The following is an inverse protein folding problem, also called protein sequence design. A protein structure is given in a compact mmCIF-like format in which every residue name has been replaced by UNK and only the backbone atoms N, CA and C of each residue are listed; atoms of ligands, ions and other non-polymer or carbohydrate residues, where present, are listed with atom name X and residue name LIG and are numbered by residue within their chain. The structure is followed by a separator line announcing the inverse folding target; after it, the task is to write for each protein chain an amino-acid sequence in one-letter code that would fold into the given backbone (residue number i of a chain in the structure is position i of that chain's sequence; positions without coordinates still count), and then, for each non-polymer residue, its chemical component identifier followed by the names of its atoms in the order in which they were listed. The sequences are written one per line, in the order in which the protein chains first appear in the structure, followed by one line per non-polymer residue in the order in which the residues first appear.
data_IF_377417840301
#
_entry.id   IF_377417840301
#
_cell.length_a   1.000
_cell.length_b   1.000
_cell.length_c   1.000
_cell.angle_alpha   90.00
_cell.angle_beta   90.00
_cell.angle_gamma   90.00
#
_symmetry.space_group_name_H-M   'P 1'
#
loop_
_entity.id
_entity.type
_entity.pdbx_description
1 polymer ?
#
# COMPACT_ATOMS: atom_id res chain seq x y z
N UNK A 1 9.99 -9.72 1.03
CA UNK A 1 8.65 -9.29 1.84
C UNK A 1 7.44 -9.06 1.65
N UNK A 2 6.11 -9.25 1.39
CA UNK A 2 5.20 -8.70 0.92
C UNK A 2 3.95 -8.55 2.23
N UNK A 3 3.55 -7.50 2.76
CA UNK A 3 3.06 -6.83 3.38
C UNK A 3 1.48 -6.28 2.99
N UNK A 4 0.43 -6.71 3.83
CA UNK A 4 -0.96 -6.17 3.36
C UNK A 4 -1.71 -5.61 3.79
N UNK A 5 -2.72 -4.59 3.71
CA UNK A 5 -3.38 -3.99 4.50
C UNK A 5 -4.59 -4.57 5.23
N UNK A 6 -5.14 -5.15 4.43
CA UNK A 6 -6.22 -6.38 5.19
C UNK A 6 -6.61 -6.84 6.67
N UNK A 7 -7.41 -6.27 7.26
CA UNK A 7 -7.81 -6.76 8.79
C UNK A 7 -8.58 -8.10 8.56
N UNK A 8 -9.55 -8.26 7.50
CA UNK A 8 -10.00 -9.38 7.63
C UNK A 8 -11.26 -9.68 8.39
N UNK A 9 -12.10 -7.91 9.00
CA UNK A 9 -13.07 -7.47 9.65
C UNK A 9 -13.82 -6.63 8.77
N UNK A 10 -14.89 -7.22 8.20
CA UNK A 10 -16.28 -6.31 7.11
C UNK A 10 -16.46 -4.70 7.59
N UNK A 11 -16.17 -4.91 8.83
CA UNK A 11 -16.32 -3.31 9.24
C UNK A 11 -15.52 -2.29 9.61
N UNK A 12 -14.26 -3.07 9.78
CA UNK A 12 -12.92 -2.23 9.57
C UNK A 12 -11.85 -3.04 8.98
N UNK A 13 -12.10 -2.59 7.17
CA UNK A 13 -11.41 -3.98 6.26
C UNK A 13 -10.25 -3.40 6.54
N UNK A 14 -9.26 -1.81 5.98
CA UNK A 14 -8.11 -2.28 6.24
C UNK A 14 -7.69 -1.47 7.50
N UNK A 15 -6.74 -1.92 7.79
CA UNK A 15 -5.35 -1.64 8.72
C UNK A 15 -5.62 0.09 8.61
N UNK A 16 -5.39 0.60 9.72
CA UNK A 16 -5.63 2.27 10.04
C UNK A 16 -3.92 2.68 8.99
N UNK A 17 -4.05 3.46 8.21
CA UNK A 17 -3.06 4.29 7.56
C UNK A 17 -1.77 4.78 8.40
N UNK A 18 -1.74 5.19 9.66
CA UNK A 18 -0.99 5.38 10.69
C UNK A 18 -0.18 4.41 10.93
N UNK A 19 -1.40 3.26 11.64
CA UNK A 19 -0.26 1.77 12.26
C UNK A 19 0.05 1.43 11.12
N UNK A 20 -0.55 0.72 9.85
CA UNK A 20 0.26 0.33 8.77
C UNK A 20 1.29 1.12 8.59
N UNK A 21 1.80 2.56 8.66
CA UNK A 21 2.79 3.17 7.92
C UNK A 21 4.11 2.85 9.02
N UNK A 22 3.12 2.45 10.62
CA UNK A 22 4.37 2.09 11.77
C UNK A 22 5.02 1.04 11.62
N UNK A 23 4.03 0.23 11.05
CA UNK A 23 4.39 -1.51 10.96
C UNK A 23 5.79 -1.49 9.53
N UNK A 24 5.11 -0.68 8.85
CA UNK A 24 6.52 -0.16 7.50
C UNK A 24 7.86 0.03 8.19
N UNK A 25 7.83 1.11 9.11
CA UNK A 25 8.85 1.63 9.81
C UNK A 25 9.64 1.01 10.60
N UNK A 26 9.14 -0.09 11.32
CA UNK A 26 9.14 -1.22 11.97
C UNK A 26 10.57 -2.16 11.42
N UNK A 27 9.57 -2.64 10.85
CA UNK A 27 9.95 -3.56 9.64
C UNK A 27 11.69 -3.04 8.88
N UNK A 28 11.82 -2.23 8.56
CA UNK A 28 12.51 -1.09 8.20
C UNK A 28 13.79 -1.14 8.77
N UNK A 29 14.03 -0.63 10.30
CA UNK A 29 14.28 -0.28 11.22
C UNK A 29 15.03 -1.94 11.91
N UNK A 30 14.28 -2.83 11.19
CA UNK A 30 14.57 -4.38 12.11
C UNK A 30 15.68 -4.83 10.78
N UNK A 31 15.27 -4.34 10.05
CA UNK A 31 16.38 -5.11 8.32
C UNK A 31 17.32 -4.50 8.34
N UNK A 32 17.54 -2.72 8.61
CA UNK A 32 18.29 -1.85 8.84
C UNK A 32 19.41 -2.46 10.04
N UNK A 33 18.98 -2.77 11.04
CA UNK A 33 19.50 -3.05 12.46
C UNK A 33 20.56 -4.27 12.40
N UNK A 34 19.59 -5.33 11.50
CA UNK A 34 20.24 -6.57 11.07
C UNK A 34 21.19 -6.60 10.21
N UNK A 35 21.16 -5.77 9.02
CA UNK A 35 21.91 -5.41 7.66
C UNK A 35 21.75 -6.45 6.73
N UNK A 36 19.96 -6.48 6.62
CA UNK A 36 19.74 -7.92 6.28
C UNK A 36 18.83 -6.81 4.81
N UNK A 37 19.43 -7.01 3.65
CA UNK A 37 19.16 -6.06 2.27
C UNK A 37 17.55 -6.85 1.99
N UNK A 38 16.15 -6.33 2.81
CA UNK A 38 15.26 -6.68 2.66
C UNK A 38 14.53 -5.82 1.65
N UNK A 39 13.72 -6.32 0.93
CA UNK A 39 12.31 -5.36 -0.47
C UNK A 39 11.37 -5.79 0.37
N UNK A 40 10.87 -4.56 0.79
CA UNK A 40 9.46 -4.65 1.04
C UNK A 40 8.52 -4.05 -0.09
N UNK A 41 7.73 -4.98 -0.31
CA UNK A 41 6.20 -4.88 -1.27
C UNK A 41 4.79 -4.53 -0.67
N UNK A 42 4.79 -3.24 -0.54
CA UNK A 42 3.75 -2.85 0.62
C UNK A 42 2.12 -2.65 -0.62
N UNK A 43 1.18 -4.21 -0.07
CA UNK A 43 0.04 -4.10 -0.77
C UNK A 43 -1.30 -3.37 -0.23
N UNK A 44 -1.75 -3.03 -0.82
CA UNK A 44 -2.77 -1.87 0.00
C UNK A 44 -4.34 -2.67 -1.01
N UNK A 45 -5.63 -2.81 -0.33
CA UNK A 45 -6.77 -3.51 -1.04
C UNK A 45 -7.73 -3.08 -1.00
N UNK A 46 -8.02 -1.57 -1.16
CA UNK A 46 -8.91 -0.93 -1.92
C UNK A 46 -9.72 -1.48 -3.11
N UNK A 47 -9.19 -1.80 -3.91
CA UNK A 47 -9.63 -2.14 -5.08
C UNK A 47 -10.48 -3.34 -5.36
N UNK A 48 -9.14 -4.56 -4.73
CA UNK A 48 -9.43 -5.61 -4.27
C UNK A 48 -10.74 -5.82 -3.45
N UNK A 49 -10.64 -5.44 -2.40
CA UNK A 49 -12.18 -5.46 -1.44
C UNK A 49 -13.03 -4.68 -2.36
N UNK A 50 -12.79 -3.95 -3.17
CA UNK A 50 -14.05 -3.22 -3.91
C UNK A 50 -14.92 -2.01 -2.78
N UNK A 51 -13.77 -1.07 -1.67
CA UNK A 51 -14.37 -0.22 -0.84
C UNK A 51 -14.57 0.54 -1.57
N UNK A 52 -15.62 1.69 -0.86
CA UNK A 52 -16.11 2.93 -1.43
C UNK A 52 -16.35 3.16 -2.70
N UNK A 53 -16.73 4.80 -3.36
CA UNK A 53 -17.19 4.75 -4.73
C UNK A 53 -15.52 4.61 -5.35
N UNK A 54 -16.05 4.89 -6.96
CA UNK A 54 -14.47 4.74 -7.67
C UNK A 54 -13.26 5.99 -7.57
N UNK A 55 -13.96 7.09 -7.14
CA UNK A 55 -13.06 8.11 -6.77
C UNK A 55 -12.54 8.39 -5.53
N UNK A 56 -13.37 7.83 -4.35
CA UNK A 56 -12.76 7.75 -3.31
C UNK A 56 -12.23 6.54 -3.60
N UNK A 57 -12.26 5.53 -4.34
CA UNK A 57 -11.46 4.11 -3.63
C UNK A 57 -9.81 5.06 -4.76
N UNK A 58 -9.69 5.48 -5.82
CA UNK A 58 -8.89 6.11 -6.77
C UNK A 58 -8.13 7.25 -5.44
N UNK A 59 -8.80 8.13 -4.96
CA UNK A 59 -7.79 9.18 -3.80
C UNK A 59 -7.19 8.34 -2.64
N UNK A 60 -8.03 7.41 -1.84
CA UNK A 60 -7.68 6.66 -0.84
C UNK A 60 -6.22 5.75 -0.88
N UNK A 61 -6.56 5.08 -2.02
CA UNK A 61 -5.14 4.18 -2.39
C UNK A 61 -4.24 4.97 -3.39
N UNK A 62 -4.18 6.01 -3.96
CA UNK A 62 -2.77 7.14 -3.94
C UNK A 62 -2.35 7.53 -2.55
N UNK A 63 -2.86 7.91 -1.74
CA UNK A 63 -2.43 8.42 -0.32
C UNK A 63 -1.93 7.52 0.39
N UNK A 64 -2.81 5.87 0.49
CA UNK A 64 -2.16 5.15 1.66
C UNK A 64 -0.54 4.55 0.38
N UNK A 65 -0.71 4.29 -0.45
CA UNK A 65 0.19 4.07 -1.32
C UNK A 65 1.68 4.73 -1.11
N UNK A 66 1.21 6.33 -1.56
CA UNK A 66 2.48 7.45 -1.03
C UNK A 66 2.88 7.53 0.42
N UNK A 67 2.29 7.09 1.43
CA UNK A 67 2.64 7.11 2.70
C UNK A 67 3.36 6.29 2.68
N UNK A 68 2.93 4.89 2.50
CA UNK A 68 4.02 3.48 2.74
C UNK A 68 4.79 3.42 2.00
N UNK A 69 5.17 4.32 0.67
CA UNK A 69 6.81 4.41 0.21
C UNK A 69 7.42 5.66 1.29
N UNK A 70 6.70 6.27 1.89
CA UNK A 70 7.62 7.44 2.46
C UNK A 70 8.29 6.46 3.68
N UNK A 71 7.20 5.30 4.39
CA UNK A 71 7.35 4.71 5.64
C UNK A 71 8.67 4.06 5.72
N UNK A 72 8.83 3.47 4.25
CA UNK A 72 10.06 2.81 3.92
C UNK A 72 9.81 1.30 2.59
N UNK A 73 8.46 1.29 2.11
CA UNK A 73 8.25 0.68 1.27
C UNK A 73 9.38 0.86 -0.06
N UNK A 74 10.02 0.02 -0.81
CA UNK A 74 10.10 -0.25 -1.85
C UNK A 74 9.31 -0.25 -3.17
N UNK A 75 8.28 -0.71 -3.08
CA UNK A 75 7.57 -0.80 -4.05
C UNK A 75 5.77 -1.19 -3.90
N UNK A 76 5.10 -0.71 -4.60
CA UNK A 76 3.62 -0.80 -4.04
C UNK A 76 2.88 -1.83 -4.82
N UNK A 77 2.06 -2.27 -4.37
CA UNK A 77 1.06 -3.20 -4.90
C UNK A 77 -0.44 -3.14 -4.80
N UNK A 78 -1.23 -3.16 -5.73
CA UNK A 78 -2.71 -2.49 -6.17
C UNK A 78 -3.63 -3.66 -6.38
N UNK A 79 -3.81 -4.95 -5.93
CA UNK A 79 -4.44 -5.81 -6.43
C UNK A 79 -5.96 -5.47 -6.77
N UNK A 80 -6.55 -5.71 -8.44
CA UNK A 80 -7.71 -5.43 -8.64
C UNK A 80 -7.91 -4.27 -9.04
N UNK A 81 -7.07 -3.72 -9.48
CA UNK A 81 -7.12 -2.50 -10.19
C UNK A 81 -6.92 -2.77 -11.68
N UNK A 82 -7.77 -2.74 -12.27
CA UNK A 82 -7.80 -3.56 -14.03
C UNK A 82 -8.11 -2.30 -14.96
N UNK A 83 -8.75 -1.49 -14.36
CA UNK A 83 -8.95 -0.45 -15.61
C UNK A 83 -8.36 -0.06 -16.24
N UNK A 84 -7.42 0.66 -17.19
CA UNK A 84 -6.34 1.03 -17.89
C UNK A 84 -5.70 2.54 -17.29
N UNK A 85 -7.29 2.89 -17.52
CA UNK A 85 -7.23 4.54 -17.19
C UNK A 85 -6.82 4.98 -16.00
N UNK A 86 -7.49 3.61 -14.62
CA UNK A 86 -6.91 3.48 -13.70
C UNK A 86 -5.30 3.39 -12.67
N UNK A 87 -4.83 2.64 -13.88
CA UNK A 87 -3.46 1.92 -13.59
C UNK A 87 -2.87 3.20 -13.84
N UNK A 88 -3.01 3.60 -14.98
CA UNK A 88 -2.00 4.93 -15.82
C UNK A 88 -2.49 5.99 -14.30
N UNK A 89 -3.32 6.53 -13.85
CA UNK A 89 -3.27 7.50 -12.56
C UNK A 89 -2.28 7.12 -11.48
N UNK A 90 -3.22 5.23 -11.01
CA UNK A 90 -2.08 4.90 -9.99
C UNK A 90 -0.27 4.97 -10.50
N UNK A 91 0.19 5.10 -11.94
CA UNK A 91 1.41 4.77 -11.78
C UNK A 91 2.08 6.30 -12.11
N UNK A 92 1.65 7.51 -12.49
CA UNK A 92 1.88 9.20 -12.43
C UNK A 92 1.56 9.68 -10.93
N UNK A 93 0.61 9.05 -10.37
CA UNK A 93 0.21 9.63 -8.98
C UNK A 93 1.39 9.23 -7.96
N UNK A 94 1.59 7.68 -7.85
CA UNK A 94 2.23 7.09 -6.58
C UNK A 94 3.67 7.07 -7.01
N UNK A 95 4.61 8.04 -6.10
CA UNK A 95 5.34 8.55 -5.93
C UNK A 95 6.81 7.45 -5.67
N UNK A 96 6.22 5.66 -6.65
CA UNK A 96 7.32 5.11 -6.18
C UNK A 96 7.25 4.11 -7.37
N UNK A 97 7.81 2.72 -7.45
CA UNK A 97 7.64 1.81 -8.34
C UNK A 97 6.46 0.50 -8.17
N UNK A 98 5.27 0.42 -9.00
CA UNK A 98 4.23 -0.36 -9.09
C UNK A 98 4.50 -1.27 -9.36
N UNK A 99 4.05 -2.67 -8.63
CA UNK A 99 3.72 -3.60 -9.15
C UNK A 99 2.70 -3.97 -9.52
#
# INVERSE_FOLDING_TARGET
LNIEDTTGDPDRPLVDLALQCEKLRAIRRMADAYGVPLVVNARTDGYWLKLWDEQRRLAETIERCNAFREAGADCLFVPGALDPKVIGTLAREIRGPLN
#
